data_IF_519796723086
#
_entry.id   IF_519796723086
#
_cell.length_a   1.000
_cell.length_b   1.000
_cell.length_c   1.000
_cell.angle_alpha   90.00
_cell.angle_beta   90.00
_cell.angle_gamma   90.00
#
_symmetry.space_group_name_H-M   'P 1'
#
loop_
_entity.id
_entity.type
_entity.pdbx_description
1 polymer ?
#
# COMPACT_ATOMS: atom_id res chain seq x y z
N UNK A 1 -5.81 -33.40 14.96
CA UNK A 1 -5.31 -32.02 14.67
C UNK A 1 -6.15 -31.07 15.32
N UNK A 2 -5.83 -29.99 16.19
CA UNK A 2 -6.64 -28.95 16.24
C UNK A 2 -6.48 -27.80 15.27
N UNK A 3 -7.56 -27.47 14.76
CA UNK A 3 -7.60 -26.32 13.94
C UNK A 3 -6.55 -24.99 14.12
N UNK A 4 -5.62 -24.58 13.11
CA UNK A 4 -4.95 -23.52 13.87
C UNK A 4 -6.02 -22.48 14.25
N UNK A 5 -5.49 -21.57 14.92
CA UNK A 5 -6.56 -20.38 15.22
C UNK A 5 -6.10 -19.21 14.44
N UNK A 6 -6.80 -18.50 14.48
CA UNK A 6 -6.94 -17.16 13.72
C UNK A 6 -5.27 -16.23 13.75
N UNK A 7 -4.67 -16.69 14.70
CA UNK A 7 -2.97 -16.20 15.64
C UNK A 7 -2.16 -16.72 14.37
N UNK A 8 -2.50 -18.09 14.37
CA UNK A 8 -1.56 -19.11 13.81
C UNK A 8 -1.27 -18.32 11.92
N UNK A 9 -2.77 -18.49 11.50
CA UNK A 9 -2.69 -17.32 10.19
C UNK A 9 -2.12 -16.40 10.05
N UNK A 10 -1.82 -15.76 10.67
CA UNK A 10 -1.11 -13.83 10.53
C UNK A 10 0.22 -13.74 10.91
N UNK A 11 1.06 -15.50 11.79
CA UNK A 11 2.36 -16.20 12.08
C UNK A 11 2.62 -16.49 10.45
N UNK A 12 2.21 -17.43 10.08
CA UNK A 12 2.30 -18.11 8.61
C UNK A 12 2.55 -16.89 7.69
N UNK A 13 1.61 -15.95 7.66
CA UNK A 13 1.89 -14.83 6.40
C UNK A 13 2.79 -13.88 6.88
N UNK A 14 3.22 -13.75 7.91
CA UNK A 14 4.21 -12.58 8.28
C UNK A 14 6.02 -13.62 8.10
N UNK A 15 5.84 -14.73 8.63
CA UNK A 15 7.03 -15.50 8.34
C UNK A 15 7.17 -15.80 6.57
N UNK A 16 6.25 -15.74 5.94
CA UNK A 16 5.91 -15.79 4.59
C UNK A 16 6.77 -15.13 3.65
N UNK A 17 6.20 -14.18 4.20
CA UNK A 17 6.83 -12.62 3.49
C UNK A 17 8.25 -11.84 3.98
N UNK A 18 8.60 -12.22 5.52
CA UNK A 18 10.38 -11.66 5.92
C UNK A 18 10.68 -13.11 4.96
N UNK A 19 10.16 -14.23 4.86
CA UNK A 19 11.46 -14.82 3.71
C UNK A 19 11.24 -14.63 2.20
N UNK A 20 10.44 -14.10 2.04
CA UNK A 20 10.50 -13.78 0.68
C UNK A 20 10.91 -12.08 0.49
N UNK A 21 11.05 -11.65 1.01
CA UNK A 21 11.55 -10.17 1.03
C UNK A 21 12.83 -10.06 1.09
N UNK A 22 13.66 -11.56 2.21
CA UNK A 22 14.66 -11.63 2.32
C UNK A 22 15.59 -12.02 1.44
N UNK A 23 14.72 -13.16 0.39
CA UNK A 23 15.22 -13.41 -1.29
C UNK A 23 15.55 -12.31 -2.02
N UNK A 24 14.77 -11.43 -2.06
CA UNK A 24 14.31 -10.51 -2.90
C UNK A 24 15.55 -9.71 -3.13
N UNK A 25 15.59 -9.12 -1.64
CA UNK A 25 17.15 -8.38 -1.12
C UNK A 25 18.43 -8.92 -1.21
N UNK A 26 18.73 -10.46 -1.15
CA UNK A 26 19.54 -11.02 -1.69
C UNK A 26 19.64 -11.17 -3.08
N UNK A 27 19.05 -11.31 -4.02
CA UNK A 27 18.78 -11.11 -5.74
C UNK A 27 19.12 -9.65 -6.05
N UNK A 28 18.70 -8.46 -5.21
CA UNK A 28 19.13 -7.34 -5.79
C UNK A 28 20.30 -6.97 -5.21
N UNK A 29 21.08 -7.74 -4.45
CA UNK A 29 22.53 -7.39 -4.19
C UNK A 29 23.49 -8.27 -4.88
N UNK A 30 22.54 -9.43 -4.96
CA UNK A 30 23.54 -10.11 -6.39
C UNK A 30 23.48 -9.46 -7.74
N UNK A 31 22.54 -9.04 -8.03
CA UNK A 31 22.10 -7.93 -9.51
C UNK A 31 23.37 -7.12 -9.50
N UNK A 32 23.28 -6.34 -8.56
CA UNK A 32 24.11 -4.78 -8.15
C UNK A 32 25.59 -5.21 -8.05
N UNK A 33 25.68 -6.17 -7.44
CA UNK A 33 27.30 -6.92 -7.97
C UNK A 33 27.47 -7.45 -9.38
N UNK A 34 26.95 -7.42 -9.91
CA UNK A 34 26.92 -8.52 -11.86
C UNK A 34 27.06 -7.48 -12.09
N UNK A 35 25.78 -6.23 -12.34
CA UNK A 35 26.14 -4.95 -12.65
C UNK A 35 27.63 -3.72 -12.33
N UNK A 36 28.05 -3.87 -11.23
CA UNK A 36 29.33 -3.23 -10.74
C UNK A 36 30.62 -4.17 -11.51
N UNK A 37 30.78 -5.79 -11.69
CA UNK A 37 31.58 -6.34 -12.55
C UNK A 37 31.65 -5.63 -13.60
N UNK A 38 30.43 -6.36 -14.35
CA UNK A 38 30.31 -5.69 -15.86
C UNK A 38 31.26 -3.94 -16.51
N UNK A 39 30.19 -3.07 -15.47
CA UNK A 39 31.00 -1.89 -15.43
C UNK A 39 32.54 -1.47 -15.73
N UNK A 40 33.15 -2.66 -14.27
CA UNK A 40 34.41 -2.60 -14.12
C UNK A 40 34.94 -3.13 -15.46
N UNK A 41 34.54 -4.43 -15.68
CA UNK A 41 34.84 -4.95 -17.22
C UNK A 41 35.19 -3.99 -18.29
N UNK A 42 33.73 -3.57 -18.49
CA UNK A 42 33.79 -2.94 -19.55
C UNK A 42 34.99 -1.22 -19.79
N UNK A 43 34.87 -0.71 -18.25
CA UNK A 43 36.34 0.33 -18.25
C UNK A 43 37.77 -0.50 -18.25
N UNK A 44 37.84 -1.82 -17.96
CA UNK A 44 39.33 -2.51 -18.39
C UNK A 44 39.22 -2.60 -19.55
N UNK A 45 38.24 -3.35 -20.29
CA UNK A 45 38.11 -3.28 -21.60
C UNK A 45 38.86 -2.03 -22.20
N UNK A 46 37.93 -0.94 -22.11
CA UNK A 46 37.87 0.32 -22.77
C UNK A 46 39.30 0.95 -22.40
N UNK A 47 39.82 0.82 -21.37
CA UNK A 47 41.16 1.10 -21.37
C UNK A 47 42.26 0.39 -22.20
N UNK A 48 41.99 -1.02 -22.10
CA UNK A 48 43.15 -2.13 -22.97
C UNK A 48 42.94 -1.35 -24.63
N UNK A 49 41.44 -1.22 -25.17
CA UNK A 49 41.17 -0.69 -26.50
C UNK A 49 41.76 1.07 -26.83
N UNK A 50 42.28 1.39 -25.76
CA UNK A 50 43.37 2.20 -25.89
C UNK A 50 44.60 2.69 -26.11
N UNK A 51 45.54 1.47 -25.96
CA UNK A 51 47.15 1.09 -25.58
C UNK A 51 47.55 0.85 -27.23
N UNK A 52 47.75 1.50 -27.57
CA UNK A 52 48.87 1.18 -28.97
C UNK A 52 50.25 0.46 -28.98
N UNK A 53 50.54 -0.71 -29.03
CA UNK A 53 51.09 -1.51 -28.66
C UNK A 53 51.54 -2.21 -30.16
N UNK A 54 52.70 -2.45 -30.83
CA UNK A 54 52.44 -3.45 -31.70
C UNK A 54 52.06 -5.12 -31.61
N UNK A 55 51.51 -5.31 -32.42
CA UNK A 55 50.85 -7.05 -32.41
C UNK A 55 51.58 -8.04 -31.98
N UNK A 56 53.17 -8.27 -32.13
CA UNK A 56 54.13 -9.31 -32.03
C UNK A 56 54.56 -9.09 -30.74
N UNK A 57 54.20 -7.59 -29.71
CA UNK A 57 54.42 -7.50 -28.82
C UNK A 57 53.73 -8.08 -27.66
N UNK A 58 52.09 -7.78 -27.72
CA UNK A 58 51.29 -8.26 -27.59
C UNK A 58 49.74 -8.33 -28.15
N UNK A 59 48.97 -9.23 -28.32
CA UNK A 59 47.72 -8.91 -28.73
C UNK A 59 46.25 -8.13 -27.60
N UNK A 60 46.43 -6.93 -27.83
CA UNK A 60 45.53 -6.20 -26.76
C UNK A 60 44.43 -6.44 -27.16
N UNK A 61 43.20 -7.02 -28.32
CA UNK A 61 42.58 -7.43 -28.38
C UNK A 61 42.05 -8.72 -27.56
N UNK A 62 43.01 -9.95 -27.85
CA UNK A 62 42.69 -10.95 -27.40
C UNK A 62 42.86 -10.89 -25.66
N UNK A 63 43.62 -10.06 -25.19
CA UNK A 63 43.60 -9.75 -23.73
C UNK A 63 42.02 -9.42 -23.38
N UNK A 64 41.46 -8.13 -24.19
CA UNK A 64 40.32 -7.47 -23.85
C UNK A 64 39.38 -8.56 -24.03
N UNK A 65 39.03 -9.23 -24.97
CA UNK A 65 38.38 -10.78 -24.99
C UNK A 65 38.45 -11.46 -23.72
N UNK A 66 39.70 -11.44 -23.40
CA UNK A 66 39.91 -12.70 -21.82
C UNK A 66 38.87 -11.95 -21.10
N UNK A 67 39.15 -10.95 -20.31
CA UNK A 67 38.87 -9.94 -19.43
C UNK A 67 37.08 -10.25 -20.00
N UNK A 68 36.72 -9.87 -20.79
CA UNK A 68 35.54 -9.91 -21.07
C UNK A 68 34.86 -10.72 -20.85
N UNK A 69 35.34 -12.23 -21.26
CA UNK A 69 35.39 -13.45 -20.76
C UNK A 69 35.26 -13.77 -19.41
N UNK A 70 36.31 -13.65 -18.48
CA UNK A 70 36.10 -13.75 -17.27
C UNK A 70 35.21 -13.07 -16.47
N UNK A 71 34.70 -11.81 -17.06
CA UNK A 71 33.77 -11.19 -16.68
C UNK A 71 32.17 -11.69 -16.76
N UNK A 72 32.02 -12.46 -18.01
CA UNK A 72 30.95 -13.15 -18.34
C UNK A 72 30.97 -14.87 -17.22
N UNK A 73 32.06 -15.24 -17.06
CA UNK A 73 31.93 -16.30 -16.34
C UNK A 73 31.66 -16.14 -14.66
N UNK A 74 32.10 -14.74 -14.25
CA UNK A 74 31.59 -14.38 -12.88
C UNK A 74 30.10 -14.41 -13.02
N UNK A 75 29.36 -13.67 -14.51
CA UNK A 75 28.59 -13.62 -14.13
C UNK A 75 27.17 -14.60 -14.10
N UNK A 76 28.06 -15.88 -14.77
CA UNK A 76 27.18 -17.15 -15.02
C UNK A 76 27.45 -17.79 -13.46
N UNK A 77 28.80 -17.29 -12.73
CA UNK A 77 29.05 -18.32 -11.38
C UNK A 77 27.95 -17.67 -10.24
N UNK A 78 28.05 -16.65 -10.46
CA UNK A 78 27.09 -15.15 -9.36
C UNK A 78 25.54 -16.02 -9.56
N UNK A 79 25.12 -16.15 -10.97
CA UNK A 79 24.13 -16.79 -10.99
C UNK A 79 23.49 -17.93 -10.54
N UNK A 80 24.29 -19.13 -10.94
CA UNK A 80 24.49 -19.78 -10.00
C UNK A 80 24.52 -20.41 -8.63
N UNK A 81 25.19 -19.37 -8.23
CA UNK A 81 24.87 -19.17 -6.66
C UNK A 81 23.46 -18.74 -6.12
N UNK A 82 23.92 -18.28 -6.44
CA UNK A 82 22.15 -17.42 -6.71
C UNK A 82 20.73 -18.55 -6.36
N UNK A 83 20.94 -19.14 -7.33
CA UNK A 83 20.07 -20.41 -7.38
C UNK A 83 20.29 -21.13 -6.72
N UNK A 84 21.11 -21.62 -5.93
CA UNK A 84 21.64 -22.68 -4.72
C UNK A 84 21.10 -22.26 -3.01
N UNK A 85 21.16 -20.89 -3.59
CA UNK A 85 21.09 -19.39 -2.33
C UNK A 85 19.51 -19.64 -1.57
N UNK A 86 18.64 -19.64 -3.54
CA UNK A 86 17.28 -19.84 -2.92
C UNK A 86 16.82 -20.72 -2.17
N UNK A 87 17.03 -21.83 -2.89
CA UNK A 87 16.68 -23.23 -2.32
C UNK A 87 15.74 -23.26 -1.08
N UNK A 88 16.89 -23.14 0.28
CA UNK A 88 16.10 -23.09 1.54
C UNK A 88 15.03 -22.40 1.68
N UNK A 89 15.19 -20.66 0.74
CA UNK A 89 14.39 -20.07 1.08
C UNK A 89 12.94 -20.54 0.65
N UNK A 90 12.92 -21.10 -1.13
CA UNK A 90 11.74 -21.17 -1.40
C UNK A 90 10.79 -22.63 -0.95
N UNK A 91 12.00 -23.79 -0.34
CA UNK A 91 11.64 -24.97 0.32
C UNK A 91 10.80 -24.58 1.42
N UNK A 92 10.94 -23.43 2.52
CA UNK A 92 10.52 -23.04 3.63
C UNK A 92 9.16 -22.49 2.97
N UNK A 93 9.37 -21.18 2.31
CA UNK A 93 7.95 -20.42 2.15
C UNK A 93 7.11 -21.66 1.32
N UNK A 94 7.13 -22.91 0.68
CA UNK A 94 6.60 -23.85 0.29
C UNK A 94 6.04 -24.62 1.58
N UNK A 95 6.55 -24.95 2.57
CA UNK A 95 5.98 -25.53 3.61
C UNK A 95 5.20 -25.08 4.27
N UNK A 96 5.54 -23.18 4.81
CA UNK A 96 4.62 -22.09 5.43
C UNK A 96 2.87 -22.15 4.48
N UNK A 97 3.14 -22.29 3.05
CA UNK A 97 1.88 -22.11 2.04
C UNK A 97 1.52 -23.59 2.50
N UNK A 98 1.63 -24.90 2.56
CA UNK A 98 1.34 -25.89 2.39
C UNK A 98 0.36 -25.80 3.87
N UNK A 99 0.77 -25.33 5.38
CA UNK A 99 0.24 -24.89 6.46
C UNK A 99 -1.17 -23.91 6.15
N UNK A 100 -0.58 -23.11 5.59
CA UNK A 100 -1.58 -22.01 5.00
C UNK A 100 -2.93 -22.63 4.91
N UNK A 101 -2.14 -23.52 3.21
CA UNK A 101 -3.80 -23.77 2.52
C UNK A 101 -5.03 -24.41 2.56
N UNK A 102 -4.64 -25.28 4.13
CA UNK A 102 -6.04 -25.21 4.82
C UNK A 102 -6.94 -24.83 5.36
N UNK A 103 -6.19 -23.84 6.03
CA UNK A 103 -6.63 -22.11 6.28
C UNK A 103 -7.65 -21.45 5.23
N UNK A 104 -7.41 -21.83 4.41
CA UNK A 104 -8.53 -21.29 3.02
C UNK A 104 -9.43 -22.10 2.39
N UNK A 105 -9.09 -23.50 3.16
CA UNK A 105 -10.26 -24.62 2.66
C UNK A 105 -9.81 -25.05 1.40
N UNK A 106 -8.49 -25.10 1.23
CA UNK A 106 -7.88 -25.87 -0.36
C UNK A 106 -7.21 -27.54 0.48
N UNK A 107 -6.78 -28.03 -0.40
CA UNK A 107 -6.31 -29.36 -0.56
C UNK A 107 -4.66 -28.83 0.05
N UNK A 108 -3.87 -30.24 -0.05
CA UNK A 108 -2.54 -29.88 -0.26
C UNK A 108 -1.87 -29.16 -0.92
N UNK A 109 -0.88 -28.81 -0.87
CA UNK A 109 0.07 -27.94 -2.19
C UNK A 109 0.44 -28.97 -2.67
N UNK A 110 0.72 -28.53 -3.88
CA UNK A 110 1.49 -29.70 -4.66
C UNK A 110 3.14 -29.23 -4.33
N UNK A 111 3.81 -30.78 -4.68
CA UNK A 111 5.41 -30.96 -4.13
C UNK A 111 5.45 -29.85 -5.20
N UNK A 112 6.74 -29.19 -4.17
CA UNK A 112 7.95 -28.65 -5.16
C UNK A 112 8.58 -29.01 -6.47
N UNK A 113 8.67 -28.76 -7.59
CA UNK A 113 9.41 -29.94 -8.24
C UNK A 113 11.04 -29.09 -8.94
N UNK A 114 12.07 -29.40 -9.27
CA UNK A 114 13.31 -29.02 -9.74
C UNK A 114 13.19 -28.25 -11.16
N UNK A 115 13.05 -26.98 -11.09
CA UNK A 115 12.93 -25.61 -11.89
C UNK A 115 14.25 -25.47 -12.65
N UNK A 116 14.25 -25.27 -13.71
CA UNK A 116 15.65 -24.14 -14.10
C UNK A 116 16.07 -23.04 -13.31
N UNK A 117 17.40 -23.31 -13.21
CA UNK A 117 17.86 -21.94 -12.79
C UNK A 117 17.29 -20.19 -12.99
N UNK A 118 17.36 -20.16 -14.09
CA UNK A 118 16.37 -18.47 -14.61
C UNK A 118 15.42 -18.35 -14.16
N UNK A 119 14.44 -18.92 -13.51
CA UNK A 119 12.93 -19.03 -13.43
C UNK A 119 13.21 -17.84 -12.30
N UNK A 120 12.17 -17.33 -12.83
CA UNK A 120 11.25 -16.12 -11.73
C UNK A 120 11.19 -16.84 -10.27
N UNK A 121 11.21 -15.88 -8.93
CA UNK A 121 10.82 -16.55 -8.01
C UNK A 121 9.39 -17.06 -7.23
N UNK A 122 8.44 -16.57 -8.10
CA UNK A 122 7.00 -17.12 -8.35
C UNK A 122 7.01 -18.17 -8.96
N UNK A 123 7.67 -18.29 -10.30
CA UNK A 123 7.66 -19.36 -11.61
C UNK A 123 8.42 -20.76 -10.35
N UNK A 124 9.19 -20.68 -9.32
CA UNK A 124 9.97 -21.96 -8.09
C UNK A 124 8.89 -22.37 -7.71
N UNK A 125 7.27 -21.37 -7.52
CA UNK A 125 6.37 -22.66 -6.93
C UNK A 125 5.56 -23.39 -8.31
N UNK A 126 4.61 -24.45 -7.49
CA UNK A 126 3.33 -24.76 -8.10
C UNK A 126 2.65 -23.99 -8.64
N UNK A 127 2.01 -24.66 -9.81
CA UNK A 127 0.76 -23.51 -10.18
C UNK A 127 0.02 -23.50 -9.41
N UNK A 128 -1.35 -22.77 -9.19
CA UNK A 128 -2.49 -22.35 -8.35
C UNK A 128 -1.82 -21.58 -7.00
N UNK A 129 -2.46 -22.21 -6.02
CA UNK A 129 -2.38 -21.20 -4.70
C UNK A 129 -0.88 -20.81 -4.30
N UNK A 130 -0.22 -21.65 -4.19
CA UNK A 130 0.97 -21.21 -4.00
C UNK A 130 1.60 -20.25 -5.02
N UNK A 131 1.64 -20.84 -5.95
CA UNK A 131 2.26 -19.55 -6.92
C UNK A 131 1.69 -18.18 -7.39
N UNK A 132 0.11 -18.29 -7.04
CA UNK A 132 -0.72 -17.11 -6.82
C UNK A 132 -0.41 -15.93 -5.72
N UNK A 133 -0.42 -16.63 -4.60
CA UNK A 133 0.10 -16.11 -3.13
C UNK A 133 0.87 -15.53 -3.22
N UNK A 134 2.50 -16.31 -4.18
CA UNK A 134 4.04 -15.70 -3.88
C UNK A 134 3.25 -14.58 -5.10
N UNK A 135 3.09 -14.33 -5.60
CA UNK A 135 2.63 -13.51 -6.80
C UNK A 135 2.03 -11.90 -6.52
N UNK A 136 1.24 -12.62 -5.82
CA UNK A 136 0.39 -11.50 -4.67
C UNK A 136 1.48 -10.81 -4.48
N UNK A 137 2.48 -11.41 -3.32
CA UNK A 137 3.44 -10.51 -2.32
C UNK A 137 4.43 -9.77 -2.99
N UNK A 138 5.08 -10.79 -4.13
CA UNK A 138 6.18 -10.06 -5.07
C UNK A 138 5.94 -9.11 -5.80
N UNK A 139 4.33 -8.75 -6.09
CA UNK A 139 3.42 -7.23 -6.77
C UNK A 139 3.86 -6.24 -5.63
N UNK A 140 4.07 -6.05 -4.73
CA UNK A 140 4.16 -5.29 -3.38
C UNK A 140 5.73 -5.04 -2.66
N UNK A 141 6.07 -5.94 -3.44
CA UNK A 141 7.66 -6.36 -2.35
C UNK A 141 8.55 -5.30 -2.85
N UNK A 142 9.12 -4.74 -3.82
CA UNK A 142 9.82 -3.99 -4.16
C UNK A 142 9.75 -2.17 -3.63
N UNK A 143 8.46 -2.36 -3.94
CA UNK A 143 7.35 -0.85 -3.15
C UNK A 143 7.22 -0.52 -1.83
N UNK A 144 7.20 -2.21 -0.81
CA UNK A 144 6.45 -2.12 0.30
C UNK A 144 7.52 -1.00 0.92
N UNK A 145 6.74 -0.83 1.84
CA UNK A 145 6.98 0.11 3.36
C UNK A 145 7.07 -0.42 4.24
N UNK A 146 7.55 -0.66 5.44
CA UNK A 146 7.24 -0.60 7.28
C UNK A 146 7.95 0.46 7.98
N UNK A 147 7.17 0.29 9.21
CA UNK A 147 7.90 0.90 9.95
C UNK A 147 7.88 0.34 11.81
N UNK A 148 8.93 0.34 12.10
CA UNK A 148 9.41 -0.23 13.66
C UNK A 148 8.74 0.86 14.34
N UNK A 149 8.39 0.18 15.74
CA UNK A 149 7.70 1.04 16.84
C UNK A 149 8.85 1.87 17.32
N UNK A 150 9.74 2.01 16.97
CA UNK A 150 10.47 3.09 17.57
C UNK A 150 10.56 4.68 16.38
N UNK A 151 10.51 3.66 15.39
CA UNK A 151 10.26 4.67 14.04
C UNK A 151 8.82 5.36 14.13
N UNK A 152 8.07 4.44 14.94
CA UNK A 152 6.54 5.22 14.69
C UNK A 152 6.20 6.44 15.86
N UNK A 153 7.17 6.47 17.23
CA UNK A 153 7.16 7.16 18.00
C UNK A 153 7.79 8.41 17.78
N UNK A 154 8.09 8.32 16.83
CA UNK A 154 9.03 9.46 15.62
C UNK A 154 8.44 9.90 14.74
N UNK A 155 7.05 9.18 14.52
CA UNK A 155 6.05 10.14 13.26
C UNK A 155 5.57 11.44 14.28
N UNK A 156 5.70 12.34 13.34
CA UNK A 156 4.89 13.79 14.12
C UNK A 156 3.28 13.59 13.99
N UNK A 157 2.59 13.77 14.98
CA UNK A 157 0.94 13.96 14.99
C UNK A 157 0.84 15.05 14.34
N UNK A 158 -0.49 15.56 13.14
CA UNK A 158 -0.92 16.43 12.78
C UNK A 158 -1.67 17.45 14.05
N UNK A 159 -1.00 18.61 14.28
CA UNK A 159 -1.67 19.56 14.94
C UNK A 159 -2.79 19.92 14.53
N UNK A 160 -3.74 20.78 15.60
CA UNK A 160 -4.95 20.89 15.47
C UNK A 160 -4.95 22.54 13.92
N UNK A 161 -4.26 23.25 14.47
CA UNK A 161 -3.81 24.44 13.34
C UNK A 161 -3.79 24.27 12.31
N UNK A 162 -2.83 23.05 11.79
CA UNK A 162 -2.32 22.31 10.14
C UNK A 162 -3.75 22.01 10.17
N UNK A 163 -4.91 21.46 10.61
CA UNK A 163 -6.04 21.06 9.86
C UNK A 163 -7.02 22.18 9.56
N UNK A 164 -6.91 23.26 10.93
CA UNK A 164 -7.06 24.58 10.55
C UNK A 164 -6.89 25.20 9.03
N UNK A 165 -5.62 25.21 9.11
CA UNK A 165 -4.94 25.99 7.97
C UNK A 165 -5.35 25.11 6.46
N UNK A 166 -5.54 23.37 6.66
CA UNK A 166 -5.91 22.81 5.78
C UNK A 166 -7.14 23.00 5.11
N UNK A 167 -8.51 23.12 6.29
CA UNK A 167 -9.57 23.70 5.91
C UNK A 167 -9.97 25.12 5.32
N UNK A 168 -9.26 25.79 5.75
CA UNK A 168 -8.92 27.34 5.39
C UNK A 168 -8.40 27.20 3.87
N UNK A 169 -7.64 27.01 3.41
CA UNK A 169 -7.24 26.98 2.18
C UNK A 169 -8.15 26.07 0.87
N UNK A 170 -8.82 24.69 1.65
CA UNK A 170 -9.71 24.00 0.97
C UNK A 170 -11.13 25.05 0.39
N UNK A 171 -11.00 26.12 1.31
CA UNK A 171 -12.13 27.02 0.32
C UNK A 171 -11.64 27.76 -0.75
N UNK A 172 -10.67 28.12 -1.38
CA UNK A 172 -10.07 28.08 -3.11
C UNK A 172 -10.60 27.14 -3.92
N UNK A 173 -11.12 26.18 -3.29
CA UNK A 173 -11.46 24.75 -4.20
C UNK A 173 -12.86 24.97 -4.70
N UNK A 174 -13.50 25.69 -3.78
CA UNK A 174 -15.11 25.74 -3.93
C UNK A 174 -15.58 27.05 -4.93
N UNK A 175 -16.05 26.40 -5.57
CA UNK A 175 -17.16 27.81 -6.36
C UNK A 175 -17.81 28.85 -5.84
N UNK A 176 -17.77 30.36 -6.02
CA UNK A 176 -18.35 31.26 -5.10
C UNK A 176 -20.10 30.90 -4.67
N UNK A 177 -20.59 30.52 -4.75
CA UNK A 177 -22.07 30.05 -4.13
C UNK A 177 -21.72 28.89 -3.46
N UNK A 178 -20.64 28.26 -3.38
CA UNK A 178 -20.64 26.66 -2.90
C UNK A 178 -19.45 26.73 -1.44
N UNK A 179 -18.63 28.43 -1.55
CA UNK A 179 -17.96 28.32 -0.40
C UNK A 179 -18.02 27.97 0.53
N UNK A 180 -18.90 28.93 1.30
CA UNK A 180 -19.33 28.75 2.60
C UNK A 180 -19.80 27.86 2.96
N UNK A 181 -20.72 26.93 2.11
CA UNK A 181 -21.42 25.14 2.79
C UNK A 181 -20.26 24.03 2.57
N UNK A 182 -19.39 24.44 1.86
CA UNK A 182 -18.13 23.30 1.90
C UNK A 182 -17.14 23.38 2.95
N UNK A 183 -16.71 24.80 3.39
CA UNK A 183 -15.67 25.02 4.71
C UNK A 183 -16.55 24.75 5.42
N UNK A 184 -17.95 25.11 5.87
CA UNK A 184 -19.00 24.31 7.16
C UNK A 184 -18.63 22.86 7.42
N UNK A 185 -19.30 22.36 6.00
CA UNK A 185 -19.04 21.21 6.47
C UNK A 185 -17.70 20.52 6.88
N UNK A 186 -16.61 20.82 6.23
CA UNK A 186 -14.78 20.44 6.99
C UNK A 186 -14.83 21.01 8.02
N UNK A 187 -15.85 22.00 8.61
CA UNK A 187 -15.28 22.50 10.01
C UNK A 187 -16.22 21.98 10.62
N UNK A 188 -16.91 21.18 10.69
CA UNK A 188 -17.97 20.89 11.60
C UNK A 188 -16.94 19.70 12.88
N UNK A 189 -17.79 19.56 13.85
CA UNK A 189 -17.10 19.37 14.90
C UNK A 189 -16.94 17.52 14.71
N UNK A 190 -18.26 17.09 13.83
CA UNK A 190 -18.61 15.35 13.95
C UNK A 190 -17.35 14.98 12.65
N UNK A 191 -16.93 16.07 11.57
CA UNK A 191 -16.25 15.97 10.56
C UNK A 191 -14.69 15.17 11.18
N UNK A 192 -14.64 14.14 10.59
CA UNK A 192 -12.89 14.20 10.39
C UNK A 192 -12.36 13.59 8.93
N UNK A 193 -12.71 14.38 8.17
CA UNK A 193 -12.34 14.25 6.47
C UNK A 193 -10.76 15.03 6.70
N UNK A 194 -10.63 15.97 7.37
CA UNK A 194 -9.12 16.41 6.77
C UNK A 194 -8.43 16.04 8.61
N UNK A 195 -8.78 15.76 9.22
CA UNK A 195 -8.16 15.09 10.37
C UNK A 195 -7.08 13.85 9.73
N UNK A 196 -8.01 12.98 9.14
CA UNK A 196 -7.62 11.74 8.82
C UNK A 196 -7.22 11.32 7.25
N UNK A 197 -7.52 12.19 6.38
CA UNK A 197 -7.65 12.12 4.88
C UNK A 197 -7.04 13.54 4.29
N UNK A 198 -6.70 14.29 5.39
CA UNK A 198 -6.61 15.98 4.49
C UNK A 198 -4.77 15.97 3.82
N UNK A 199 -4.95 17.23 3.04
CA UNK A 199 -2.99 17.40 2.43
C UNK A 199 -1.81 17.48 3.41
N UNK A 200 -2.39 18.09 4.75
CA UNK A 200 -1.05 18.10 5.90
C UNK A 200 -1.14 16.78 6.08
N UNK A 201 -1.79 15.75 6.16
CA UNK A 201 -0.99 14.32 6.82
C UNK A 201 0.20 14.12 6.14
N UNK A 202 1.10 13.94 6.48
CA UNK A 202 2.40 13.04 6.10
C UNK A 202 2.17 11.77 5.46
N UNK A 203 2.86 11.08 4.43
CA UNK A 203 2.99 10.02 3.91
C UNK A 203 3.41 8.77 5.00
N UNK A 204 4.40 9.15 5.73
CA UNK A 204 4.89 8.48 7.19
C UNK A 204 3.30 8.58 8.12
N UNK A 205 2.91 9.19 8.34
CA UNK A 205 1.53 9.13 9.40
C UNK A 205 0.50 7.98 8.74
N UNK A 206 0.49 8.34 7.73
CA UNK A 206 -0.62 6.99 6.81
C UNK A 206 -0.10 5.99 7.05
N UNK A 207 0.89 6.04 6.50
CA UNK A 207 1.99 4.22 6.84
C UNK A 207 1.43 4.28 8.58
N UNK A 208 2.39 4.69 9.41
CA UNK A 208 1.54 4.23 10.29
C UNK A 208 0.34 4.04 10.87
N UNK A 209 -0.70 5.05 10.56
CA UNK A 209 -2.03 4.72 10.61
C UNK A 209 -2.84 2.69 9.93
N UNK A 210 -2.08 2.60 8.84
CA UNK A 210 -1.95 1.62 8.13
C UNK A 210 -1.67 0.58 8.96
N UNK A 211 -0.58 0.72 10.00
CA UNK A 211 0.20 -0.29 10.32
C UNK A 211 -0.48 -0.40 12.27
N UNK A 212 -1.42 -0.01 11.92
CA UNK A 212 -2.15 0.52 13.52
C UNK A 212 -0.93 0.91 14.88
N UNK A 213 -0.06 1.53 14.26
CA UNK A 213 1.13 2.20 15.17
C UNK A 213 1.28 3.78 15.82
N UNK A 214 0.59 4.61 14.60
CA UNK A 214 -0.27 5.30 15.01
C UNK A 214 -0.93 6.72 14.32
N UNK A 215 -1.89 6.55 14.85
CA UNK A 215 -2.90 7.44 14.91
C UNK A 215 -2.36 9.66 14.31
N UNK A 216 -3.08 9.82 13.18
CA UNK A 216 -2.16 11.19 12.60
C UNK A 216 -2.64 12.36 13.38
N UNK A 217 -3.77 12.49 14.29
CA UNK A 217 -4.20 13.44 15.13
C UNK A 217 -3.72 13.31 16.47
N UNK A 218 -3.45 11.74 17.53
CA UNK A 218 -2.74 11.61 18.65
C UNK A 218 -3.88 11.09 19.61
N UNK A 219 -5.24 11.66 18.82
CA UNK A 219 -6.53 11.48 19.84
C UNK A 219 -6.67 10.63 20.50
N UNK A 220 -6.54 9.46 19.15
CA UNK A 220 -6.32 8.03 20.04
C UNK A 220 -5.25 7.22 20.32
N UNK A 221 -5.35 6.90 22.18
CA UNK A 221 -3.93 6.96 22.76
C UNK A 221 -3.28 5.24 21.67
N UNK A 222 -2.16 6.02 21.80
CA UNK A 222 -1.55 4.53 21.04
C UNK A 222 -0.16 4.36 22.08
N UNK A 223 0.33 3.05 22.83
CA UNK A 223 1.62 2.45 23.44
C UNK A 223 1.80 1.68 23.53
N UNK A 224 3.44 1.39 23.71
CA UNK A 224 3.73 -0.16 23.79
C UNK A 224 3.28 -0.75 25.37
N UNK A 225 2.87 -1.85 25.30
CA UNK A 225 2.90 -1.75 26.77
C UNK A 225 4.25 -2.58 27.55
N UNK A 226 4.04 -3.51 28.58
CA UNK A 226 5.73 -4.07 29.59
C UNK A 226 5.45 -5.36 28.66
N UNK A 227 4.56 -6.31 28.08
CA UNK A 227 4.56 -7.61 27.66
C UNK A 227 5.32 -7.14 25.77
N UNK A 228 5.17 -5.67 25.23
CA UNK A 228 5.75 -5.32 24.12
C UNK A 228 4.52 -5.85 23.11
N UNK A 229 3.57 -5.79 23.85
CA UNK A 229 2.24 -5.50 22.58
C UNK A 229 1.62 -4.46 22.67
N UNK A 230 1.56 -3.88 21.21
CA UNK A 230 0.96 -2.14 20.73
C UNK A 230 -0.51 -2.44 21.19
N UNK A 231 -1.25 -1.13 22.01
CA UNK A 231 -2.27 -1.01 22.33
C UNK A 231 -2.59 0.35 21.74
N UNK A 232 -4.02 -0.04 20.71
CA UNK A 232 -4.19 1.37 20.04
C UNK A 232 -5.99 1.06 20.30
N UNK A 233 -6.38 2.40 19.70
CA UNK A 233 -8.33 2.57 19.76
C UNK A 233 -8.31 2.61 18.24
N UNK A 234 -7.22 2.95 17.37
CA UNK A 234 -7.63 3.35 16.52
C UNK A 234 -7.47 2.30 15.38
N UNK A 235 -8.66 1.90 14.24
CA UNK A 235 -8.56 0.51 13.50
C UNK A 235 -8.93 1.00 11.93
N UNK A 236 -7.53 1.28 11.46
CA UNK A 236 -7.99 1.51 9.76
C UNK A 236 -7.81 -0.02 9.17
N UNK A 237 -8.99 0.51 8.01
CA UNK A 237 -9.04 -1.20 7.40
C UNK A 237 -7.09 -1.49 6.29
N UNK A 238 -7.37 -2.22 5.55
CA UNK A 238 -6.52 -2.69 4.72
C UNK A 238 -5.91 -1.47 3.40
N UNK A 239 -5.96 -0.69 3.59
CA UNK A 239 -5.61 0.77 3.37
C UNK A 239 -5.59 2.32 3.97
N UNK A 240 -4.84 2.97 3.67
CA UNK A 240 -5.16 4.36 4.44
C UNK A 240 -4.81 5.19 3.14
N UNK A 241 -5.10 6.48 3.63
CA UNK A 241 -4.62 7.52 2.48
C UNK A 241 -5.38 8.80 2.88
N UNK A 242 -5.50 10.16 1.77
CA UNK A 242 -5.66 11.35 1.71
C UNK A 242 -5.63 11.93 0.47
N UNK A 243 -6.22 12.98 0.60
CA UNK A 243 -5.78 14.41 -0.82
C UNK A 243 -4.48 14.94 -0.88
N UNK A 244 -4.27 15.16 -1.66
CA UNK A 244 -3.02 15.50 -1.92
C UNK A 244 -2.62 17.07 -1.49
N UNK A 245 -3.45 17.46 -1.81
CA UNK A 245 -4.11 18.99 -1.94
C UNK A 245 -5.97 19.41 -1.22
N UNK A 246 -5.60 20.83 -1.12
CA UNK A 246 -6.35 21.11 -0.68
C UNK A 246 -7.89 21.33 -1.45
N UNK A 247 -6.83 21.29 -2.70
CA UNK A 247 -8.35 21.53 -4.51
C UNK A 247 -8.65 20.06 -4.14
N UNK A 248 -8.05 19.18 -4.30
CA UNK A 248 -8.28 18.20 -4.56
C UNK A 248 -9.34 17.00 -3.41
N UNK A 249 -9.25 17.98 -2.55
CA UNK A 249 -10.17 17.71 -1.16
C UNK A 249 -11.69 18.19 -1.55
N UNK A 250 -11.66 19.48 -2.07
CA UNK A 250 -12.66 20.22 -2.17
C UNK A 250 -13.37 19.55 -3.06
N UNK A 251 -12.83 19.26 -4.18
CA UNK A 251 -13.47 18.51 -5.35
C UNK A 251 -14.50 17.72 -5.13
N UNK A 252 -14.41 16.68 -4.76
CA UNK A 252 -15.65 15.85 -4.21
C UNK A 252 -16.72 16.49 -3.45
N UNK A 253 -16.68 17.22 -2.38
CA UNK A 253 -17.65 17.89 -1.79
C UNK A 253 -18.30 19.17 -2.90
N UNK A 254 -17.79 19.72 -3.97
CA UNK A 254 -17.90 20.28 -4.56
C UNK A 254 -18.69 19.78 -5.96
N UNK A 255 -18.44 18.78 -6.56
CA UNK A 255 -19.69 18.29 -6.79
C UNK A 255 -20.89 17.39 -5.97
N UNK A 256 -21.25 17.24 -4.70
CA UNK A 256 -21.61 16.77 -3.91
C UNK A 256 -22.89 18.27 -3.90
N UNK A 257 -22.32 19.13 -3.39
CA UNK A 257 -23.17 20.43 -3.01
C UNK A 257 -23.78 20.62 -4.32
N UNK A 258 -23.11 21.41 -5.72
CA UNK A 258 -23.54 21.24 -6.95
C UNK A 258 -24.63 20.48 -7.23
N UNK A 259 -24.64 19.05 -7.25
CA UNK A 259 -25.45 18.16 -7.48
C UNK A 259 -26.96 18.65 -6.33
N UNK A 260 -26.72 18.30 -5.52
CA UNK A 260 -27.73 18.96 -4.45
C UNK A 260 -28.40 20.10 -4.32
N UNK A 261 -27.90 21.09 -4.79
CA UNK A 261 -28.89 22.43 -5.31
C UNK A 261 -29.17 22.02 -6.68
N UNK A 262 -28.91 21.67 -7.54
CA UNK A 262 -29.21 21.38 -8.72
C UNK A 262 -30.57 20.48 -8.20
N UNK A 263 -30.75 19.72 -7.70
CA UNK A 263 -31.54 18.51 -7.55
C UNK A 263 -32.78 19.27 -6.58
N UNK A 264 -32.70 19.66 -4.96
CA UNK A 264 -33.18 19.90 -4.41
C UNK A 264 -33.17 21.41 -3.62
N UNK A 265 -32.65 22.16 -4.21
CA UNK A 265 -32.01 23.49 -3.76
C UNK A 265 -30.73 23.46 -2.68
N UNK A 266 -30.44 22.63 -2.11
CA UNK A 266 -29.16 22.16 -1.18
C UNK A 266 -29.04 21.06 -0.74
N UNK A 267 -28.37 21.05 0.14
CA UNK A 267 -27.74 19.68 0.95
C UNK A 267 -28.33 19.14 1.56
N UNK A 268 -29.33 19.73 2.56
CA UNK A 268 -30.52 18.98 3.50
C UNK A 268 -31.68 18.82 3.18
N UNK A 269 -31.83 19.20 2.32
CA UNK A 269 -33.49 18.95 1.63
C UNK A 269 -32.71 17.68 0.94
N UNK A 270 -32.23 18.00 -0.09
CA UNK A 270 -31.23 17.19 -1.47
C UNK A 270 -31.27 15.81 -0.10
N UNK A 271 -30.32 15.52 1.04
CA UNK A 271 -30.77 14.04 1.84
C UNK A 271 -31.95 13.54 2.42
N UNK A 272 -32.54 14.68 3.07
CA UNK A 272 -33.86 14.67 3.98
C UNK A 272 -35.00 13.98 3.12
N UNK A 273 -34.71 14.12 1.47
CA UNK A 273 -35.90 13.80 0.22
C UNK A 273 -35.77 12.39 -0.31
N UNK A 274 -34.26 11.85 0.27
CA UNK A 274 -33.70 10.47 -0.56
C UNK A 274 -33.02 9.96 0.81
N UNK A 275 -32.94 10.06 1.69
CA UNK A 275 -33.23 8.85 2.93
C UNK A 275 -34.01 8.27 3.29
N UNK A 276 -35.43 8.56 3.43
CA UNK A 276 -36.68 8.41 4.55
C UNK A 276 -36.13 8.43 5.71
N UNK A 277 -35.72 7.02 6.44
CA UNK A 277 -35.82 7.48 8.04
C UNK A 277 -34.09 7.13 8.49
N UNK A 278 -33.17 6.86 7.32
CA UNK A 278 -31.77 6.81 7.63
C UNK A 278 -31.00 7.71 8.46
N UNK A 279 -30.34 7.64 9.18
CA UNK A 279 -29.59 8.59 9.90
C UNK A 279 -28.43 8.82 9.56
N UNK A 280 -27.58 7.77 8.84
CA UNK A 280 -26.35 7.98 7.94
C UNK A 280 -26.81 7.28 6.52
N UNK A 281 -25.70 8.41 5.61
CA UNK A 281 -25.36 7.58 4.40
C UNK A 281 -24.41 7.53 3.66
N UNK A 282 -24.00 6.68 2.72
CA UNK A 282 -22.41 7.06 2.12
C UNK A 282 -23.00 6.55 1.06
N UNK A 283 -22.26 8.04 0.26
CA UNK A 283 -22.38 8.35 -1.34
C UNK A 283 -20.80 7.99 -1.37
N UNK A 284 -20.46 7.28 -2.96
CA UNK A 284 -19.37 7.21 -3.93
C UNK A 284 -19.85 8.25 -5.07
N UNK A 285 -18.96 9.47 -5.03
CA UNK A 285 -18.41 10.40 -6.41
C UNK A 285 -17.54 9.46 -6.80
N UNK A 286 -17.61 8.99 -8.68
CA UNK A 286 -16.76 9.04 -9.25
C UNK A 286 -15.33 10.25 -9.34
N UNK A 287 -14.44 9.21 -10.09
CA UNK A 287 -13.35 10.69 -10.10
C UNK A 287 -13.71 11.45 -11.24
N UNK A 288 -14.18 11.11 -11.70
CA UNK A 288 -14.60 11.74 -13.42
C UNK A 288 -15.80 13.02 -13.22
N UNK A 289 -17.18 12.45 -11.85
CA UNK A 289 -17.73 13.37 -11.25
C UNK A 289 -17.14 14.51 -10.41
N UNK A 290 -16.25 13.95 -9.59
CA UNK A 290 -15.59 15.09 -8.97
C UNK A 290 -14.34 15.56 -9.56
N UNK A 291 -14.01 15.65 -10.80
CA UNK A 291 -13.08 16.04 -11.69
C UNK A 291 -11.29 15.53 -10.68
N UNK A 292 -11.32 14.41 -9.97
CA UNK A 292 -10.01 13.78 -9.42
C UNK A 292 -9.22 13.49 -10.74
N UNK A 293 -8.10 13.71 -10.37
CA UNK A 293 -6.90 13.00 -10.99
C UNK A 293 -5.81 12.02 -10.32
N UNK A 294 -4.75 11.42 -11.22
CA UNK A 294 -3.90 10.58 -10.43
C UNK A 294 -3.08 11.77 -10.49
N UNK A 295 -2.17 11.54 -8.32
CA UNK A 295 -1.97 12.81 -8.12
C UNK A 295 -2.47 13.52 -7.28
N UNK A 296 -4.19 13.55 -7.10
CA UNK A 296 -4.99 14.04 -6.50
C UNK A 296 -5.28 13.51 -4.99
N UNK A 297 -4.33 11.92 -4.89
CA UNK A 297 -5.10 11.20 -3.77
C UNK A 297 -3.04 10.76 -3.85
N UNK A 298 -2.86 10.40 -2.29
CA UNK A 298 -2.09 9.13 -1.85
C UNK A 298 -2.20 8.52 -0.70
N UNK A 299 -1.22 7.45 -0.65
CA UNK A 299 -2.09 6.60 0.47
C UNK A 299 -0.96 5.54 0.94
N UNK A 300 -1.51 4.35 1.69
CA UNK A 300 -1.15 3.31 1.15
C UNK A 300 -2.30 2.21 1.30
N UNK A 301 -1.58 0.94 0.49
CA UNK A 301 -2.64 -0.33 0.38
C UNK A 301 -2.02 -1.59 1.27
N UNK A 302 -2.42 -2.45 1.95
CA UNK A 302 -2.11 -3.39 2.27
C UNK A 302 -0.65 -4.63 1.26
N UNK A 303 -0.09 -4.64 1.52
CA UNK A 303 1.34 -5.39 0.77
C UNK A 303 0.62 -6.66 0.32
N UNK A 304 0.34 -7.47 -0.74
CA UNK A 304 -0.17 -8.63 -1.18
C UNK A 304 -1.32 -8.91 -0.09
N UNK A 305 -2.42 -8.33 -0.31
CA UNK A 305 -4.03 -8.31 -0.24
C UNK A 305 -4.78 -7.65 -1.25
N UNK A 306 -4.32 -8.52 -2.65
CA UNK A 306 -5.21 -8.82 -4.11
C UNK A 306 -6.63 -9.21 -3.39
N UNK A 307 -6.64 -10.34 -3.37
CA UNK A 307 -7.88 -10.86 -2.73
C UNK A 307 -8.45 -10.97 -1.62
N UNK A 308 -10.02 -11.00 -1.60
CA UNK A 308 -10.30 -11.45 -0.13
C UNK A 308 -9.72 -11.93 0.97
N UNK A 309 -8.97 -13.17 0.50
CA UNK A 309 -8.18 -13.95 0.89
C UNK A 309 -7.05 -13.75 1.82
N UNK A 310 -5.98 -13.25 1.09
CA UNK A 310 -4.85 -12.64 0.92
C UNK A 310 -4.74 -10.89 2.06
N UNK A 311 -5.93 -10.95 1.69
CA UNK A 311 -6.43 -9.32 2.91
C UNK A 311 -6.69 -9.93 4.07
N UNK A 312 -7.09 -11.22 4.57
CA UNK A 312 -7.59 -11.58 5.62
C UNK A 312 -6.09 -12.23 6.51
N UNK A 313 -5.87 -12.46 5.72
CA UNK A 313 -4.03 -13.22 6.03
C UNK A 313 -3.64 -11.56 6.40
N UNK A 314 -3.42 -10.79 5.70
CA UNK A 314 -2.62 -9.56 6.18
C UNK A 314 -3.36 -9.04 7.34
N UNK A 315 -4.63 -8.78 7.29
CA UNK A 315 -5.15 -8.64 8.72
C UNK A 315 -4.76 -9.22 9.79
N UNK A 316 -4.55 -10.36 9.81
CA UNK A 316 -4.39 -11.14 11.03
C UNK A 316 -2.83 -11.29 10.99
N UNK A 317 -1.60 -10.99 9.88
CA UNK A 317 -0.86 -10.65 10.28
C UNK A 317 0.14 -9.25 11.23
N UNK A 318 -0.67 -8.18 10.94
CA UNK A 318 -1.17 -7.03 10.92
C UNK A 318 -1.85 -7.63 12.93
N UNK A 319 -2.64 -7.80 13.49
CA UNK A 319 -2.98 -8.32 14.42
C UNK A 319 -2.24 -9.04 15.51
N UNK A 320 -0.87 -10.18 14.80
CA UNK A 320 -0.48 -10.89 15.16
C UNK A 320 0.83 -10.02 15.58
N UNK A 321 1.37 -8.92 14.80
CA UNK A 321 2.30 -8.01 15.09
C UNK A 321 2.12 -6.80 16.21
N UNK A 322 1.27 -6.52 16.20
CA UNK A 322 0.24 -6.06 17.39
C UNK A 322 0.85 -6.85 18.85
N UNK A 323 0.02 -7.96 19.25
CA UNK A 323 0.23 -8.29 20.24
C UNK A 323 1.29 -9.43 20.20
N UNK A 324 2.37 -9.52 19.61
CA UNK A 324 3.67 -10.37 19.79
C UNK A 324 4.71 -9.27 19.99
N UNK A 325 4.33 -8.15 19.61
CA UNK A 325 6.03 -7.64 19.81
C UNK A 325 6.53 -7.58 18.38
N UNK A 326 6.79 -8.37 16.76
CA UNK A 326 7.40 -9.01 16.30
C UNK A 326 6.64 -9.38 14.90
N UNK A 327 7.10 -9.72 13.96
CA UNK A 327 6.52 -9.84 12.72
C UNK A 327 6.51 -8.15 11.94
N UNK A 328 6.75 -8.28 10.98
CA UNK A 328 6.63 -6.91 9.81
C UNK A 328 5.82 -7.16 9.56
N UNK A 329 4.61 -6.15 8.88
CA UNK A 329 3.51 -5.78 7.97
C UNK A 329 3.73 -4.81 6.99
N UNK A 330 3.70 -4.74 6.10
CA UNK A 330 3.87 -3.73 4.80
C UNK A 330 2.66 -3.16 3.82
N UNK A 331 3.13 -2.11 3.87
CA UNK A 331 1.84 -1.42 3.32
C UNK A 331 3.20 -0.94 1.88
N UNK A 332 1.81 -0.48 1.00
CA UNK A 332 2.22 -0.55 -0.70
C UNK A 332 1.90 1.14 -1.36
N UNK A 333 2.81 2.13 -1.46
CA UNK A 333 2.28 3.44 -1.33
C UNK A 333 1.76 3.43 -2.61
N UNK A 334 0.16 3.74 -3.00
CA UNK A 334 -0.73 3.77 -4.05
C UNK A 334 -1.50 5.25 -4.00
N UNK A 335 -1.65 5.62 -5.37
CA UNK A 335 -2.63 6.34 -5.88
C UNK A 335 -3.59 5.48 -5.80
N UNK A 336 -4.94 5.68 -4.96
CA UNK A 336 -6.24 5.18 -5.84
C UNK A 336 -6.87 5.75 -6.90
N UNK A 337 -7.14 6.92 -7.30
CA UNK A 337 -7.45 7.68 -8.36
C UNK A 337 -6.56 7.14 -9.53
N UNK A 338 -5.35 7.03 -9.87
CA UNK A 338 -4.42 6.28 -10.21
C UNK A 338 -4.84 4.34 -10.64
N UNK A 339 -4.34 3.78 -9.91
CA UNK A 339 -4.75 2.57 -9.74
C UNK A 339 -5.65 1.78 -9.53
N UNK A 340 -7.32 2.60 -9.07
CA UNK A 340 -8.23 2.04 -9.11
C UNK A 340 -8.93 1.56 -10.62
N UNK A 341 -9.70 0.07 -10.53
CA UNK A 341 -10.85 -0.01 -11.44
C UNK A 341 -12.42 1.52 -11.35
N UNK A 342 -12.42 1.55 -10.60
CA UNK A 342 -14.13 2.43 -9.97
C UNK A 342 -13.37 3.90 -9.16
N UNK A 343 -12.44 4.60 -9.79
CA UNK A 343 -11.96 5.77 -8.30
C UNK A 343 -12.75 6.19 -8.41
N UNK A 344 -12.67 7.23 -7.27
CA UNK A 344 -13.82 8.02 -6.80
C UNK A 344 -13.49 8.67 -4.93
N UNK A 345 -14.43 9.31 -5.10
CA UNK A 345 -13.84 9.62 -2.94
C UNK A 345 -15.41 8.80 -2.65
N UNK A 346 -15.24 8.38 -1.44
CA UNK A 346 -16.44 8.51 -0.66
C UNK A 346 -16.97 9.52 0.37
N UNK A 347 -18.28 9.37 0.41
CA UNK A 347 -18.48 10.34 1.57
C UNK A 347 -19.99 9.47 2.49
N UNK A 348 -19.23 10.36 3.77
CA UNK A 348 -20.18 9.77 4.19
C UNK A 348 -20.92 10.88 5.22
N UNK A 349 -22.11 10.85 5.13
CA UNK A 349 -22.86 12.38 6.15
C UNK A 349 -23.99 11.56 6.74
N UNK A 350 -23.78 12.15 7.91
CA UNK A 350 -24.79 11.66 9.60
C UNK A 350 -25.72 12.68 10.00
N UNK A 351 -27.16 12.32 10.16
CA UNK A 351 -28.16 13.20 10.39
C UNK A 351 -27.76 13.51 11.88
N UNK A 352 -27.81 14.78 12.53
CA UNK A 352 -27.36 15.31 13.33
C UNK A 352 -28.47 16.03 13.92
N UNK A 353 -29.92 16.06 15.01
CA UNK A 353 -30.94 17.02 15.23
C UNK A 353 -31.71 17.05 13.99
N UNK A 354 -31.59 18.20 13.25
CA UNK A 354 -32.83 18.39 12.13
C UNK A 354 -32.02 18.32 11.12
N UNK A 355 -30.42 18.28 11.16
CA UNK A 355 -29.78 18.49 10.05
C UNK A 355 -28.61 17.84 9.72
N UNK A 356 -27.87 17.33 8.26
CA UNK A 356 -27.09 16.63 7.74
C UNK A 356 -25.98 17.54 8.13
N UNK A 357 -24.46 15.96 8.72
CA UNK A 357 -23.44 16.81 8.85
C UNK A 357 -22.38 15.77 8.06
N UNK A 358 -21.30 16.27 7.67
CA UNK A 358 -20.41 15.75 7.07
C UNK A 358 -19.41 14.65 8.08
N UNK A 359 -19.49 13.21 8.09
CA UNK A 359 -18.98 12.41 9.22
C UNK A 359 -17.23 12.78 8.72
N UNK A 360 -16.94 12.42 7.13
CA UNK A 360 -15.29 11.92 6.47
C UNK A 360 -16.20 12.07 4.89
N UNK A 361 -14.53 12.17 3.90
CA UNK A 361 -14.51 12.37 2.73
C UNK A 361 -13.06 11.54 2.90
N UNK A 362 -13.57 11.06 1.89
CA UNK A 362 -12.09 10.04 1.77
C UNK A 362 -11.61 9.12 0.05
N UNK A 363 -10.49 9.75 -0.65
CA UNK A 363 -10.52 8.85 -1.72
C UNK A 363 -10.48 7.09 -2.03
N UNK A 364 -11.04 6.59 -2.78
CA UNK A 364 -10.96 5.34 -3.10
C UNK A 364 -10.91 4.46 -4.45
N UNK A 365 -10.11 3.48 -4.42
CA UNK A 365 -9.74 3.03 -5.66
C UNK A 365 -11.20 2.06 -6.45
N UNK A 366 -12.37 1.83 -5.66
CA UNK A 366 -13.64 1.58 -6.09
C UNK A 366 -14.77 1.89 -5.29
N UNK A 367 -15.87 2.06 -5.83
CA UNK A 367 -16.98 1.76 -5.11
C UNK A 367 -17.39 1.05 -4.07
N UNK A 368 -17.59 0.77 -3.13
CA UNK A 368 -17.67 -0.09 -1.88
C UNK A 368 -18.85 -0.19 -2.09
N UNK A 369 -19.47 -1.58 -1.53
CA UNK A 369 -21.12 -2.28 -1.41
C UNK A 369 -21.47 -2.07 -0.38
N UNK A 370 -21.28 -1.13 0.23
CA UNK A 370 -22.11 -0.04 1.34
C UNK A 370 -22.58 1.40 1.24
N UNK A 371 -21.72 1.74 -0.02
CA UNK A 371 -21.83 3.40 -0.70
C UNK A 371 -23.11 3.01 -1.68
N UNK A 372 -23.61 3.91 -1.60
CA UNK A 372 -24.81 4.47 -3.44
C UNK A 372 -23.86 5.78 -4.17
N UNK A 373 -24.16 5.00 -5.59
CA UNK A 373 -23.45 6.45 -6.61
C UNK A 373 -24.69 7.52 -6.39
N UNK A 374 -24.17 8.84 -6.38
CA UNK A 374 -24.34 10.05 -6.18
C UNK A 374 -25.41 10.16 -7.52
N UNK A 375 -25.37 9.48 -8.59
CA UNK A 375 -26.08 9.51 -9.47
C UNK A 375 -27.05 8.90 -9.41
N UNK A 376 -26.89 7.79 -8.62
CA UNK A 376 -27.81 7.02 -8.72
C UNK A 376 -28.69 7.16 -7.38
N UNK A 377 -28.57 8.57 -6.68
CA UNK A 377 -29.15 8.83 -4.93
C UNK A 377 -30.40 9.42 -5.29
N UNK A 378 -31.60 9.10 -5.54
CA UNK A 378 -32.64 10.09 -6.21
C UNK A 378 -33.67 9.07 -6.83
#
# INVERSE_FOLDING_TARGET
>A
MALPSSTDRGELRSAVEGLLRTCVEVERGTADMVARIEQRVRRVTGELAAVRLPAHVIDVAALAQEVDGVGRGLGGDLDGLLAEARQPYVTQIHALLALLAPLHGLGPVAPLTPVAPATSLDGLFPDGFAREYVADLLAGVHRGATLTRDDATGVATVLQRDADEAIAASRAGFTDDHRSGGVELLAADECHAVEQHGPQIPDQAQLARLLWLKDPTGEWPWHVDPSGAVVTEHWSGPATGGFTSPEAMAKPLQALLEHARTAAGGLDAYLTDNTDDETKVALHISAEQADLRAGDAFGYRAAGAGTKTTRRDWLAARKYAMRRGHGQVYGVPDDPIASGDDPGATIILTRTGNGWRLTTCYPVDRQRPSTIRLEDFG
#
